data_IF_444486766242
#
_entry.id   IF_444486766242
#
_cell.length_a   1.000
_cell.length_b   1.000
_cell.length_c   1.000
_cell.angle_alpha   90.00
_cell.angle_beta   90.00
_cell.angle_gamma   90.00
#
_symmetry.space_group_name_H-M   'P 1'
#
loop_
_entity.id
_entity.type
_entity.pdbx_description
1 polymer ?
#
# COMPACT_ATOMS: atom_id res chain seq x y z
N UNK A 1 13.76 -2.68 31.99
CA UNK A 1 14.31 -2.43 30.77
C UNK A 1 13.37 -2.80 30.12
N UNK A 2 12.23 -2.75 28.92
CA UNK A 2 11.41 -3.43 28.55
C UNK A 2 12.04 -3.50 27.07
N UNK A 3 12.29 -4.80 26.83
CA UNK A 3 12.04 -5.57 25.41
C UNK A 3 11.01 -5.21 24.86
N UNK A 4 11.24 -4.43 23.42
CA UNK A 4 10.47 -4.38 22.42
C UNK A 4 9.37 -5.65 21.80
N UNK A 5 8.25 -5.87 21.64
CA UNK A 5 7.85 -7.15 21.38
C UNK A 5 8.33 -7.33 19.68
N UNK A 6 8.99 -7.93 19.81
CA UNK A 6 9.01 -8.50 17.89
C UNK A 6 7.90 -8.90 17.45
N UNK A 7 7.45 -8.16 16.63
CA UNK A 7 6.02 -8.73 15.64
C UNK A 7 6.71 -9.72 14.87
N UNK A 8 6.85 -11.09 15.26
CA UNK A 8 7.11 -11.82 14.29
C UNK A 8 6.47 -12.14 12.41
N UNK A 9 5.90 -10.94 12.68
CA UNK A 9 5.34 -10.56 11.20
C UNK A 9 6.61 -9.51 10.07
N UNK A 10 7.24 -9.87 9.21
CA UNK A 10 7.90 -9.11 8.36
C UNK A 10 7.09 -7.92 7.54
N UNK A 11 7.61 -6.90 7.47
CA UNK A 11 7.59 -5.45 7.12
C UNK A 11 6.59 -6.07 6.08
N UNK A 12 5.38 -5.20 5.07
CA UNK A 12 4.81 -5.36 4.27
C UNK A 12 5.64 -4.96 2.63
N UNK A 13 6.70 -3.82 3.29
CA UNK A 13 7.42 -3.21 2.30
C UNK A 13 9.10 -4.36 2.57
N UNK A 14 9.25 -4.80 1.26
CA UNK A 14 10.14 -5.61 1.22
C UNK A 14 12.08 -4.78 1.60
N UNK A 15 11.69 -3.47 1.48
CA UNK A 15 12.86 -2.62 1.32
C UNK A 15 13.40 -2.52 3.02
N UNK A 16 12.09 -2.63 3.66
CA UNK A 16 12.30 -3.05 4.96
C UNK A 16 12.58 -4.07 5.75
N UNK A 17 12.36 -4.87 4.92
CA UNK A 17 13.19 -6.43 5.61
C UNK A 17 14.75 -6.58 5.86
N UNK A 18 15.17 -6.70 7.13
CA UNK A 18 16.50 -7.22 7.74
C UNK A 18 16.69 -8.22 7.08
N UNK A 19 18.05 -8.78 7.35
CA UNK A 19 18.46 -10.23 6.84
C UNK A 19 17.07 -11.56 7.22
N UNK A 20 17.31 -11.19 8.51
CA UNK A 20 16.12 -12.22 9.20
C UNK A 20 14.97 -12.47 8.64
N UNK A 21 14.39 -11.23 8.07
CA UNK A 21 13.37 -11.46 7.34
C UNK A 21 13.30 -12.27 5.86
N UNK A 22 14.37 -11.38 5.02
CA UNK A 22 14.78 -12.69 4.38
C UNK A 22 15.13 -13.69 3.99
N UNK A 23 15.87 -14.17 5.23
CA UNK A 23 16.03 -15.81 5.90
C UNK A 23 14.46 -16.43 5.99
N UNK A 24 13.66 -15.81 6.66
CA UNK A 24 12.29 -16.51 6.90
C UNK A 24 11.39 -16.81 5.88
N UNK A 25 11.70 -15.33 4.37
CA UNK A 25 11.09 -15.63 3.21
C UNK A 25 11.40 -16.91 2.55
N UNK A 26 12.65 -16.66 2.78
CA UNK A 26 13.23 -18.18 1.96
C UNK A 26 13.11 -19.23 2.37
N UNK A 27 12.82 -19.49 3.35
CA UNK A 27 13.03 -20.87 4.24
C UNK A 27 11.07 -20.99 4.33
N UNK A 28 10.25 -20.49 4.26
CA UNK A 28 8.93 -20.44 4.30
C UNK A 28 9.01 -20.75 2.85
N UNK A 29 9.11 -20.34 1.09
CA UNK A 29 9.30 -20.34 0.32
C UNK A 29 9.66 -21.60 -0.57
N UNK A 30 10.97 -21.95 -0.15
CA UNK A 30 11.64 -23.45 -0.02
C UNK A 30 11.56 -24.90 0.37
N UNK A 31 9.81 -24.70 1.00
CA UNK A 31 10.09 -25.57 2.42
C UNK A 31 10.07 -27.49 0.58
N UNK A 32 10.69 -27.32 -1.12
CA UNK A 32 10.50 -28.21 -1.80
C UNK A 32 11.74 -28.98 -1.97
N UNK A 33 12.01 -30.09 -1.86
CA UNK A 33 13.30 -30.85 -1.76
C UNK A 33 14.49 -30.41 -3.09
N UNK A 34 14.09 -29.29 -3.51
CA UNK A 34 15.18 -28.68 -5.09
C UNK A 34 16.30 -28.21 -4.67
N UNK A 35 16.11 -27.43 -3.31
CA UNK A 35 17.01 -26.05 -3.37
C UNK A 35 18.04 -27.23 -1.97
N UNK A 36 19.16 -26.74 -2.64
CA UNK A 36 20.19 -27.27 -1.45
C UNK A 36 20.32 -26.27 -0.54
N UNK A 37 20.58 -26.64 0.57
CA UNK A 37 20.50 -25.87 1.85
C UNK A 37 22.07 -25.03 1.91
N UNK A 38 22.71 -25.13 1.10
CA UNK A 38 24.23 -24.57 0.69
C UNK A 38 23.95 -23.39 0.07
N UNK A 39 23.15 -23.28 -1.24
CA UNK A 39 22.31 -22.14 -1.85
C UNK A 39 21.96 -20.83 -0.89
N UNK A 40 21.16 -21.51 0.24
CA UNK A 40 20.66 -20.32 1.05
C UNK A 40 21.28 -19.46 1.78
N UNK A 41 22.33 -20.80 2.37
CA UNK A 41 23.57 -20.46 3.34
C UNK A 41 24.37 -19.44 2.45
N UNK A 42 24.85 -19.98 1.68
CA UNK A 42 25.80 -19.16 0.67
C UNK A 42 24.74 -17.33 1.02
N UNK A 43 23.91 -17.21 0.74
CA UNK A 43 23.06 -16.01 0.88
C UNK A 43 22.85 -15.34 1.92
N UNK A 44 22.23 -16.18 3.02
CA UNK A 44 22.51 -15.87 4.61
C UNK A 44 23.89 -15.04 5.03
N UNK A 45 24.70 -16.02 4.38
CA UNK A 45 26.41 -15.30 4.90
C UNK A 45 26.95 -13.86 4.43
N UNK A 46 26.16 -13.06 3.17
CA UNK A 46 26.50 -11.74 2.70
C UNK A 46 25.28 -11.06 3.84
N UNK A 47 24.25 -11.54 4.97
CA UNK A 47 23.73 -10.30 4.99
C UNK A 47 22.92 -9.32 4.34
N UNK A 48 22.12 -10.16 3.53
CA UNK A 48 21.38 -9.80 2.91
C UNK A 48 20.19 -9.08 2.99
N UNK A 49 20.08 -7.63 2.86
CA UNK A 49 18.67 -7.00 3.28
C UNK A 49 17.82 -7.40 2.44
N UNK A 50 16.51 -6.64 2.43
CA UNK A 50 15.55 -6.40 1.67
C UNK A 50 15.68 -5.67 0.46
N UNK A 51 16.54 -4.96 0.62
CA UNK A 51 16.72 -4.06 -0.70
C UNK A 51 17.73 -4.62 -1.61
N UNK A 52 19.05 -5.08 -1.04
CA UNK A 52 19.95 -6.16 -1.48
C UNK A 52 19.19 -7.43 -2.17
N UNK A 53 18.20 -7.77 -1.76
CA UNK A 53 17.43 -8.99 -2.02
C UNK A 53 16.84 -8.89 -3.35
N UNK A 54 16.16 -7.39 -3.26
CA UNK A 54 15.34 -7.02 -4.96
C UNK A 54 16.72 -6.87 -5.54
N UNK A 55 17.74 -6.25 -5.54
CA UNK A 55 18.58 -5.99 -6.53
C UNK A 55 19.48 -7.17 -7.04
N UNK A 56 19.05 -8.36 -6.71
CA UNK A 56 20.08 -9.92 -7.32
C UNK A 56 19.15 -9.91 -8.09
N UNK A 57 20.54 -10.22 -8.85
CA UNK A 57 19.97 -10.74 -10.72
C UNK A 57 20.55 -11.93 -10.74
N UNK A 58 20.40 -12.92 -11.70
CA UNK A 58 21.54 -14.21 -12.13
C UNK A 58 22.86 -14.11 -12.02
N UNK A 59 23.03 -13.09 -12.55
CA UNK A 59 25.11 -13.02 -12.77
C UNK A 59 25.53 -12.82 -11.37
N UNK A 60 24.90 -12.17 -10.63
CA UNK A 60 25.26 -11.61 -9.97
C UNK A 60 25.51 -12.89 -8.79
N UNK A 61 24.46 -14.03 -8.83
CA UNK A 61 24.30 -14.95 -8.06
C UNK A 61 25.34 -16.29 -8.16
N UNK A 62 25.63 -16.16 -9.96
CA UNK A 62 26.21 -17.15 -10.30
C UNK A 62 28.06 -16.92 -10.45
N UNK A 63 27.79 -15.83 -10.27
CA UNK A 63 29.30 -14.85 -10.77
C UNK A 63 30.41 -16.00 -10.05
N UNK A 64 31.26 -16.68 -10.44
CA UNK A 64 32.32 -17.55 -10.31
C UNK A 64 33.64 -16.37 -9.69
N UNK A 65 33.91 -16.88 -8.13
CA UNK A 65 34.22 -16.07 -7.64
C UNK A 65 33.60 -14.66 -6.58
N UNK A 66 32.48 -14.67 -6.81
CA UNK A 66 31.65 -14.08 -6.51
C UNK A 66 30.87 -14.33 -5.30
N UNK A 67 30.38 -13.16 -4.43
CA UNK A 67 30.03 -13.44 -2.84
C UNK A 67 29.29 -14.72 -2.66
N UNK A 68 28.49 -14.90 -3.77
CA UNK A 68 27.68 -16.24 -3.78
C UNK A 68 27.40 -17.89 -4.24
N UNK A 69 28.05 -17.57 -5.70
CA UNK A 69 28.74 -18.69 -6.45
C UNK A 69 27.88 -19.56 -6.35
N UNK A 70 26.75 -19.40 -6.95
CA UNK A 70 25.81 -20.38 -6.81
C UNK A 70 25.27 -21.21 -8.13
N UNK A 71 25.05 -22.33 -8.11
CA UNK A 71 24.93 -23.26 -9.53
C UNK A 71 23.28 -22.05 -10.14
N UNK A 72 23.53 -22.07 -11.47
CA UNK A 72 22.27 -21.24 -12.12
C UNK A 72 20.75 -22.08 -11.97
N UNK A 73 20.98 -23.67 -11.88
CA UNK A 73 19.13 -23.36 -11.16
C UNK A 73 18.96 -23.36 -10.02
N UNK A 74 20.00 -22.79 -9.48
CA UNK A 74 20.07 -22.26 -7.60
C UNK A 74 19.31 -21.00 -8.00
N UNK A 75 20.29 -20.11 -8.55
CA UNK A 75 20.26 -18.69 -8.93
C UNK A 75 18.82 -18.03 -9.58
N UNK A 76 18.48 -19.07 -10.71
CA UNK A 76 17.40 -19.00 -11.52
C UNK A 76 15.94 -19.08 -10.31
N UNK A 77 15.85 -19.75 -9.40
CA UNK A 77 14.51 -20.02 -8.60
C UNK A 77 15.06 -18.53 -7.66
N UNK A 78 16.10 -18.25 -6.83
CA UNK A 78 16.05 -16.86 -6.23
C UNK A 78 15.49 -15.81 -7.12
N UNK A 79 15.62 -15.97 -8.57
CA UNK A 79 15.33 -14.58 -9.12
C UNK A 79 14.03 -15.05 -9.22
N UNK A 80 13.51 -15.90 -9.55
CA UNK A 80 11.82 -16.10 -9.54
C UNK A 80 11.31 -15.56 -8.29
N UNK A 81 11.68 -16.04 -7.19
CA UNK A 81 11.04 -15.69 -6.09
C UNK A 81 10.98 -13.79 -5.93
N UNK A 82 12.55 -13.20 -6.48
CA UNK A 82 12.78 -12.08 -6.11
C UNK A 82 11.65 -11.50 -7.31
N UNK A 83 11.30 -11.85 -8.53
CA UNK A 83 10.35 -11.70 -9.50
C UNK A 83 8.72 -11.29 -8.87
N UNK A 84 8.74 -12.49 -8.40
CA UNK A 84 7.23 -12.30 -7.67
C UNK A 84 6.72 -11.52 -6.99
N UNK A 85 7.94 -11.29 -5.41
CA UNK A 85 8.08 -10.36 -4.82
C UNK A 85 7.96 -8.88 -5.57
N UNK A 86 8.51 -8.33 -6.57
CA UNK A 86 8.43 -7.33 -7.52
C UNK A 86 7.00 -7.23 -7.69
N UNK A 87 6.60 -7.96 -8.34
CA UNK A 87 5.14 -7.71 -9.24
C UNK A 87 3.72 -7.79 -7.96
N UNK A 88 4.56 -8.61 -6.84
CA UNK A 88 3.36 -8.14 -5.70
C UNK A 88 3.13 -6.87 -5.17
N UNK A 89 4.24 -5.95 -5.05
CA UNK A 89 4.46 -4.81 -4.79
C UNK A 89 3.99 -4.10 -5.82
N UNK A 90 4.25 -4.27 -7.15
CA UNK A 90 3.43 -3.25 -8.17
C UNK A 90 1.83 -3.30 -8.40
N UNK A 91 1.19 -4.43 -7.76
CA UNK A 91 0.02 -4.93 -8.19
C UNK A 91 -0.44 -3.98 -6.97
N UNK A 92 -0.25 -4.04 -5.10
CA UNK A 92 -0.36 -3.37 -4.26
C UNK A 92 -0.52 -1.76 -4.64
N UNK A 93 0.62 -1.55 -5.30
CA UNK A 93 0.64 0.20 -5.65
C UNK A 93 -0.24 0.66 -6.63
N UNK A 94 -1.42 -0.73 -7.64
CA UNK A 94 -1.99 -0.15 -8.26
C UNK A 94 -3.30 -0.32 -7.85
N UNK A 95 -3.94 -1.15 -7.07
CA UNK A 95 -4.90 -1.36 -6.21
C UNK A 95 -4.94 0.23 -5.32
N UNK A 96 -3.85 0.62 -4.37
CA UNK A 96 -3.82 1.31 -3.65
C UNK A 96 -4.25 2.79 -4.46
N UNK A 97 -3.66 2.66 -5.64
CA UNK A 97 -3.78 4.07 -6.79
C UNK A 97 -5.73 3.89 -7.04
N UNK A 98 -5.89 2.95 -7.39
CA UNK A 98 -7.44 2.34 -7.93
C UNK A 98 -8.15 3.19 -6.32
N UNK A 99 -7.54 2.78 -5.42
CA UNK A 99 -9.04 2.78 -3.72
C UNK A 99 -8.94 4.71 -4.27
N UNK A 100 -7.62 5.02 -4.52
CA UNK A 100 -7.28 6.83 -4.16
C UNK A 100 -8.45 7.43 -5.31
N UNK A 101 -8.31 7.18 -6.42
CA UNK A 101 -8.67 7.66 -7.33
C UNK A 101 -10.33 7.68 -7.18
N UNK A 102 -10.71 6.26 -6.47
CA UNK A 102 -12.26 6.16 -6.34
C UNK A 102 -12.72 6.84 -5.79
N UNK A 103 -12.06 7.30 -3.96
CA UNK A 103 -12.56 7.76 -3.32
C UNK A 103 -12.22 9.27 -3.76
N UNK A 104 -11.21 9.97 -4.28
CA UNK A 104 -11.11 11.09 -4.85
C UNK A 104 -12.32 11.64 -5.78
N UNK A 105 -13.22 10.85 -6.56
CA UNK A 105 -14.27 10.62 -7.17
C UNK A 105 -15.75 10.77 -6.23
N UNK A 106 -15.66 9.74 -5.46
CA UNK A 106 -16.69 9.78 -4.47
C UNK A 106 -16.58 11.80 -3.37
N UNK A 107 -15.32 11.46 -3.20
CA UNK A 107 -15.26 13.17 -2.60
C UNK A 107 -16.06 14.37 -3.42
N UNK A 108 -15.89 14.08 -4.65
CA UNK A 108 -16.05 14.99 -5.56
C UNK A 108 -17.52 15.24 -5.80
N UNK A 109 -18.50 13.83 -6.04
CA UNK A 109 -19.51 14.13 -5.73
C UNK A 109 -20.36 14.62 -4.74
N UNK A 110 -20.08 14.13 -3.31
CA UNK A 110 -20.47 14.40 -2.42
C UNK A 110 -20.17 16.32 -2.25
N UNK A 111 -18.91 17.00 -2.63
CA UNK A 111 -19.12 18.04 -2.93
C UNK A 111 -19.86 18.63 -3.85
N UNK A 112 -20.21 18.07 -4.69
CA UNK A 112 -21.65 18.60 -5.73
C UNK A 112 -22.73 19.20 -5.12
N UNK A 113 -23.23 17.53 -4.42
CA UNK A 113 -24.34 17.00 -4.42
C UNK A 113 -24.45 18.24 -2.44
N UNK A 114 -23.22 18.67 -1.77
CA UNK A 114 -23.27 19.59 -0.90
C UNK A 114 -24.07 21.00 -1.41
N UNK A 115 -22.96 21.60 -2.38
CA UNK A 115 -23.04 22.67 -3.40
C UNK A 115 -24.53 22.76 -3.58
N UNK A 116 -25.39 21.47 -4.82
CA UNK A 116 -26.97 22.09 -4.31
C UNK A 116 -27.37 21.97 -3.14
N UNK A 117 -27.24 21.48 -2.42
CA UNK A 117 -27.93 21.43 -0.91
C UNK A 117 -28.01 22.93 -0.17
N UNK A 118 -26.70 23.90 -0.39
CA UNK A 118 -26.57 24.78 -0.03
C UNK A 118 -26.90 25.41 -0.85
N UNK A 119 -27.33 25.69 -1.94
CA UNK A 119 -27.92 26.21 -2.87
C UNK A 119 -29.70 26.20 -2.82
N UNK A 120 -30.03 24.84 -2.46
CA UNK A 120 -31.74 25.23 -1.91
C UNK A 120 -31.51 25.52 -0.62
N UNK A 121 -30.90 25.61 0.26
CA UNK A 121 -31.04 26.25 1.84
C UNK A 121 -31.35 27.81 1.76
N UNK A 122 -30.24 28.26 0.41
CA UNK A 122 -30.14 29.72 0.39
C UNK A 122 -32.07 30.59 -0.27
N UNK A 123 -32.63 29.55 -1.19
CA UNK A 123 -33.61 29.73 -1.56
C UNK A 123 -34.62 29.49 -0.78
N UNK A 124 -34.90 28.61 0.26
CA UNK A 124 -35.52 28.04 1.70
C UNK A 124 -35.60 29.64 1.91
N UNK A 125 -34.57 30.29 2.56
CA UNK A 125 -33.94 31.19 3.38
C UNK A 125 -35.14 32.45 2.64
N UNK A 126 -34.87 32.45 1.32
CA UNK A 126 -35.16 34.01 1.11
C UNK A 126 -37.11 33.84 0.83
N UNK A 127 -37.70 32.53 0.88
CA UNK A 127 -38.98 32.37 0.78
C UNK A 127 -39.88 32.58 2.11
N UNK A 128 -38.89 32.11 3.36
CA UNK A 128 -38.92 32.17 4.64
C UNK A 128 -38.79 33.80 4.63
N UNK A 129 -38.07 34.71 4.36
CA UNK A 129 -38.08 35.78 4.86
C UNK A 129 -39.22 36.61 4.26
N UNK A 130 -39.50 36.40 2.19
CA UNK A 130 -40.59 37.06 1.96
C UNK A 130 -42.35 36.77 2.78
N UNK A 131 -41.89 35.39 3.40
CA UNK A 131 -43.33 34.88 4.04
C UNK A 131 -43.65 35.98 5.54
N UNK A 132 -42.25 36.13 6.47
CA UNK A 132 -42.68 36.91 7.10
C UNK A 132 -42.64 38.57 7.46
N UNK A 133 -42.39 39.37 5.84
CA UNK A 133 -42.73 40.39 5.51
C UNK A 133 -44.43 40.54 4.84
N UNK A 134 -44.75 39.16 4.76
CA UNK A 134 -46.49 39.30 4.31
C UNK A 134 -47.28 39.73 5.22
N UNK A 135 -46.63 37.95 6.36
CA UNK A 135 -47.21 38.64 7.49
C UNK A 135 -47.03 39.71 8.65
N UNK A 136 -45.71 40.40 8.35
CA UNK A 136 -46.00 41.60 8.71
C UNK A 136 -46.76 42.86 8.40
N UNK A 137 -46.73 42.69 7.16
CA UNK A 137 -47.56 43.22 6.42
C UNK A 137 -49.48 43.19 6.58
N UNK A 138 -49.57 42.15 6.76
CA UNK A 138 -51.04 42.08 7.35
C UNK A 138 -50.87 42.41 8.97
N UNK A 139 -50.43 41.70 9.26
CA UNK A 139 -50.47 42.01 11.29
C UNK A 139 -50.74 44.10 11.44
N UNK A 140 -49.77 44.52 10.29
CA UNK A 140 -49.88 45.99 10.65
C UNK A 140 -50.89 46.49 9.75
N UNK A 141 -51.62 45.54 8.81
CA UNK A 141 -53.36 46.36 8.29
C UNK A 141 -54.23 45.65 9.35
N UNK A 142 -54.02 45.01 10.40
CA UNK A 142 -55.08 45.18 11.44
C UNK A 142 -55.43 45.38 12.37
N UNK A 143 -53.91 46.17 12.58
CA UNK A 143 -54.34 46.76 13.64
C UNK A 143 -54.62 48.86 13.88
N UNK A 144 -55.06 48.27 12.44
CA UNK A 144 -55.65 49.90 12.51
C UNK A 144 -57.18 50.08 12.18
#
# INVERSE_FOLDING_TARGET
>A
MGNPMMTDKAPINVMEWSPEHVKKYLEKHIKSSYFKEDAINKLLGQDVDGWLFLKLTEEKLICKNGPYELKPGSAERIIELVERLKEKQVITATEFKKFCENNKRQLEKLNKMMNTVITDIDHLSSNVNITKEDIRGINGRLMI
#
